data_IF_524115618186
#
_entry.id   IF_524115618186
#
_cell.length_a   1.000
_cell.length_b   1.000
_cell.length_c   1.000
_cell.angle_alpha   90.00
_cell.angle_beta   90.00
_cell.angle_gamma   90.00
#
_symmetry.space_group_name_H-M   'P 1'
#
loop_
_entity.id
_entity.type
_entity.pdbx_description
1 polymer ?
#
# COMPACT_ATOMS: atom_id res chain seq x y z
N UNK A 1 -67.46 -6.70 26.05
CA UNK A 1 -65.77 -7.32 26.46
C UNK A 1 -64.33 -7.20 25.62
N UNK A 2 -63.59 -7.38 26.82
CA UNK A 2 -62.18 -7.12 27.09
C UNK A 2 -61.69 -6.94 26.08
N UNK A 3 -60.79 -5.63 25.52
CA UNK A 3 -59.67 -6.02 24.80
C UNK A 3 -58.20 -6.66 25.58
N UNK A 4 -58.00 -7.64 24.73
CA UNK A 4 -57.05 -8.67 25.53
C UNK A 4 -56.02 -8.38 24.02
N UNK A 5 -55.02 -7.85 25.34
CA UNK A 5 -53.24 -7.29 24.18
C UNK A 5 -52.65 -8.67 23.41
N UNK A 6 -53.04 -8.59 22.21
CA UNK A 6 -52.15 -9.71 21.39
C UNK A 6 -50.99 -9.15 21.38
N UNK A 7 -50.23 -9.83 22.58
CA UNK A 7 -48.67 -9.57 22.87
C UNK A 7 -47.82 -9.82 21.54
N UNK A 8 -47.91 -8.68 20.25
CA UNK A 8 -46.54 -8.88 19.78
C UNK A 8 -45.40 -9.45 20.18
N UNK A 9 -44.83 -10.90 19.83
CA UNK A 9 -43.78 -11.24 20.25
C UNK A 9 -43.19 -10.09 19.79
N UNK A 10 -42.34 -9.61 19.83
CA UNK A 10 -41.32 -8.55 19.67
C UNK A 10 -39.80 -10.03 19.36
N UNK A 11 -39.44 -9.92 17.55
CA UNK A 11 -38.41 -10.73 17.85
C UNK A 11 -37.31 -10.15 18.27
N UNK A 12 -36.71 -10.66 19.09
CA UNK A 12 -35.61 -10.21 19.61
C UNK A 12 -34.68 -9.65 18.78
N UNK A 13 -34.10 -8.68 18.87
CA UNK A 13 -33.26 -8.38 17.48
C UNK A 13 -32.24 -9.60 18.06
N UNK A 14 -31.21 -10.49 17.68
CA UNK A 14 -30.18 -11.57 17.67
C UNK A 14 -29.18 -10.70 18.48
N UNK A 15 -28.64 -11.01 19.65
CA UNK A 15 -27.99 -10.69 19.98
C UNK A 15 -26.66 -10.68 18.90
N UNK A 16 -25.95 -9.32 18.27
CA UNK A 16 -25.07 -9.47 17.66
C UNK A 16 -23.87 -9.46 18.68
N UNK A 17 -23.02 -10.55 18.65
CA UNK A 17 -22.30 -10.84 19.07
C UNK A 17 -21.00 -9.88 18.51
N UNK A 18 -20.22 -9.09 19.06
CA UNK A 18 -19.46 -8.10 19.56
C UNK A 18 -17.94 -8.47 18.79
N UNK A 19 -18.17 -9.71 18.25
CA UNK A 19 -16.80 -10.65 18.05
C UNK A 19 -17.53 -11.45 17.20
N UNK A 20 -17.74 -11.15 15.68
CA UNK A 20 -18.28 -12.72 14.72
C UNK A 20 -16.64 -12.81 14.48
N UNK A 21 -16.46 -14.08 14.72
CA UNK A 21 -15.42 -14.82 14.88
C UNK A 21 -15.22 -15.67 13.09
N UNK A 22 -16.13 -15.71 12.78
CA UNK A 22 -16.07 -16.47 11.33
C UNK A 22 -15.88 -15.17 10.13
N UNK A 23 -15.16 -15.66 9.82
CA UNK A 23 -14.54 -14.70 8.09
C UNK A 23 -15.69 -14.90 7.45
N UNK A 24 -15.58 -14.22 6.58
CA UNK A 24 -16.63 -14.11 5.37
C UNK A 24 -15.93 -15.21 4.10
N UNK A 25 -17.05 -15.47 3.86
CA UNK A 25 -16.36 -16.61 2.43
C UNK A 25 -15.36 -16.23 1.66
N UNK A 26 -15.52 -14.86 1.01
CA UNK A 26 -14.23 -14.27 0.35
C UNK A 26 -13.10 -13.40 1.43
N UNK A 27 -13.11 -14.01 2.60
CA UNK A 27 -12.02 -13.01 2.89
C UNK A 27 -11.13 -13.95 3.17
N UNK A 28 -9.66 -13.08 3.07
CA UNK A 28 -8.11 -14.60 2.89
C UNK A 28 -7.98 -14.98 4.38
N UNK A 29 -7.65 -16.18 4.55
CA UNK A 29 -7.26 -16.66 5.32
C UNK A 29 -6.23 -16.39 6.00
N UNK A 30 -6.16 -16.19 7.19
CA UNK A 30 -4.71 -15.64 7.94
C UNK A 30 -4.04 -16.49 8.15
N UNK A 31 -3.23 -17.49 8.14
CA UNK A 31 -2.41 -19.11 8.71
C UNK A 31 -1.06 -18.25 9.27
N UNK A 32 -1.49 -17.87 11.02
CA UNK A 32 -0.31 -18.06 11.67
C UNK A 32 0.31 -19.08 12.00
N UNK A 33 1.69 -19.07 12.18
CA UNK A 33 2.42 -20.65 12.74
C UNK A 33 2.10 -20.38 14.31
N UNK A 34 1.84 -22.14 14.73
CA UNK A 34 1.84 -22.15 15.85
C UNK A 34 3.17 -22.61 16.76
N UNK A 35 4.11 -23.06 16.14
CA UNK A 35 5.80 -22.94 16.85
C UNK A 35 6.20 -22.25 16.92
N UNK A 36 6.85 -21.79 17.58
CA UNK A 36 7.67 -20.50 18.02
C UNK A 36 9.23 -20.61 17.05
N UNK A 37 9.59 -21.31 16.60
CA UNK A 37 10.68 -21.40 15.58
C UNK A 37 9.76 -20.60 14.21
N UNK A 38 9.17 -20.96 13.53
CA UNK A 38 8.12 -20.58 12.67
C UNK A 38 7.36 -19.20 12.58
N UNK A 39 7.35 -18.68 13.91
CA UNK A 39 6.70 -17.47 14.46
C UNK A 39 8.18 -16.06 13.75
N UNK A 40 9.44 -16.33 13.98
CA UNK A 40 10.26 -15.54 13.77
C UNK A 40 10.72 -15.06 11.95
N UNK A 41 10.25 -16.44 11.44
CA UNK A 41 10.28 -16.52 10.08
C UNK A 41 9.33 -15.92 9.39
N UNK A 42 7.85 -16.07 10.15
CA UNK A 42 6.76 -15.29 9.61
C UNK A 42 6.85 -13.71 9.39
N UNK A 43 7.37 -12.98 10.61
CA UNK A 43 7.43 -11.62 10.79
C UNK A 43 8.05 -11.24 9.84
N UNK A 44 9.23 -11.83 9.89
CA UNK A 44 10.27 -11.29 8.81
C UNK A 44 9.72 -11.40 7.52
N UNK A 45 9.44 -12.27 7.55
CA UNK A 45 8.21 -12.23 5.49
C UNK A 45 7.48 -11.00 6.04
N UNK A 46 6.90 -10.72 6.34
CA UNK A 46 6.06 -9.44 6.75
C UNK A 46 6.37 -8.10 6.90
N UNK A 47 8.16 -8.24 7.18
CA UNK A 47 8.77 -7.01 6.82
C UNK A 47 9.24 -6.59 5.72
N UNK A 48 9.76 -7.89 5.52
CA UNK A 48 10.53 -8.13 3.76
C UNK A 48 9.35 -8.21 2.77
N UNK A 49 8.23 -8.44 2.84
CA UNK A 49 7.20 -8.17 1.41
C UNK A 49 6.96 -6.95 1.58
N UNK A 50 7.11 -5.89 2.57
CA UNK A 50 6.65 -4.47 2.50
C UNK A 50 7.93 -3.91 1.53
N UNK A 51 9.58 -4.17 1.38
CA UNK A 51 10.52 -3.82 1.07
C UNK A 51 10.11 -4.46 -0.86
N UNK A 52 9.91 -5.31 -1.11
CA UNK A 52 9.41 -5.99 -2.41
C UNK A 52 8.49 -4.77 -3.12
N UNK A 53 7.05 -4.78 -2.20
CA UNK A 53 6.52 -3.88 -2.88
C UNK A 53 6.56 -2.27 -2.66
N UNK A 54 7.80 -1.69 -1.99
CA UNK A 54 8.57 -0.39 -2.18
C UNK A 54 9.32 -0.29 -3.04
N UNK A 55 10.16 -1.62 -3.52
CA UNK A 55 11.60 -1.47 -4.87
C UNK A 55 10.46 -1.40 -5.98
N UNK A 56 9.67 -2.49 -6.28
CA UNK A 56 8.54 -2.54 -7.25
C UNK A 56 7.75 -0.84 -7.54
N UNK A 57 7.30 0.04 -6.41
CA UNK A 57 6.84 0.93 -6.82
C UNK A 57 8.11 2.18 -6.84
N UNK A 58 8.96 1.69 -6.37
CA UNK A 58 10.50 2.88 -6.90
C UNK A 58 10.78 2.34 -8.30
N UNK A 59 10.76 1.55 -8.70
CA UNK A 59 11.49 1.26 -9.72
C UNK A 59 10.58 1.81 -11.06
N UNK A 60 9.02 1.48 -10.84
CA UNK A 60 7.57 1.70 -11.76
C UNK A 60 8.12 3.42 -11.53
N UNK A 61 8.06 4.11 -10.08
CA UNK A 61 8.22 5.93 -10.40
C UNK A 61 9.25 6.18 -10.72
N UNK A 62 10.63 5.70 -10.88
CA UNK A 62 12.02 6.12 -11.17
C UNK A 62 11.81 5.95 -12.76
N UNK A 63 11.14 4.66 -13.29
CA UNK A 63 11.16 4.76 -14.57
C UNK A 63 10.13 5.46 -15.12
N UNK A 64 9.01 5.95 -14.97
CA UNK A 64 8.07 6.53 -15.25
C UNK A 64 8.93 8.35 -15.29
N UNK A 65 9.33 8.56 -14.01
CA UNK A 65 10.20 9.67 -14.28
C UNK A 65 11.39 10.17 -15.36
N UNK A 66 11.70 9.23 -15.74
CA UNK A 66 12.66 8.65 -16.76
C UNK A 66 12.34 8.76 -18.22
N UNK A 67 11.19 8.87 -18.24
CA UNK A 67 10.37 9.15 -19.42
C UNK A 67 10.21 10.79 -19.57
N UNK A 68 9.13 11.05 -18.80
CA UNK A 68 8.73 12.63 -18.41
C UNK A 68 9.97 13.87 -18.12
N UNK A 69 11.04 12.90 -17.47
CA UNK A 69 12.45 14.33 -17.36
C UNK A 69 13.45 13.80 -17.87
N UNK A 70 13.68 12.36 -18.00
CA UNK A 70 15.14 12.35 -19.29
C UNK A 70 15.95 11.54 -18.02
N UNK A 71 16.50 10.36 -18.12
CA UNK A 71 17.99 9.78 -17.46
C UNK A 71 18.47 10.62 -16.61
N UNK A 72 18.99 10.27 -15.90
CA UNK A 72 20.66 11.25 -14.84
C UNK A 72 21.25 11.56 -16.20
N UNK A 73 21.89 10.72 -16.55
CA UNK A 73 22.77 11.10 -17.52
C UNK A 73 22.19 12.65 -19.07
N UNK A 74 21.53 12.09 -19.38
CA UNK A 74 20.93 13.42 -20.15
C UNK A 74 20.79 14.87 -19.10
N UNK A 75 20.04 14.56 -18.36
CA UNK A 75 19.94 15.56 -17.27
C UNK A 75 21.30 16.34 -17.15
N UNK A 76 22.64 15.68 -16.65
CA UNK A 76 23.63 15.86 -16.80
C UNK A 76 24.10 16.53 -17.59
N UNK A 77 24.16 15.65 -18.98
CA UNK A 77 24.48 16.53 -19.87
C UNK A 77 24.01 17.44 -20.49
N UNK A 78 22.94 18.03 -20.95
CA UNK A 78 21.82 19.15 -20.58
C UNK A 78 22.31 20.32 -19.93
N UNK A 79 22.85 20.20 -18.76
CA UNK A 79 22.96 21.30 -17.60
C UNK A 79 24.63 21.63 -18.32
N UNK A 80 25.39 20.70 -17.97
CA UNK A 80 26.78 20.92 -18.68
C UNK A 80 27.03 21.43 -20.21
N UNK A 81 25.56 21.46 -21.04
CA UNK A 81 26.16 21.98 -22.36
C UNK A 81 25.59 23.45 -22.34
N UNK A 82 24.20 23.66 -21.25
CA UNK A 82 23.88 25.06 -20.80
C UNK A 82 24.63 26.18 -20.22
N UNK A 83 25.55 25.62 -18.84
CA UNK A 83 26.33 26.16 -18.27
C UNK A 83 27.63 25.88 -19.38
N UNK A 84 28.33 25.78 -20.72
CA UNK A 84 28.92 26.20 -21.73
C UNK A 84 28.62 27.00 -22.33
N UNK A 85 27.23 27.15 -22.97
CA UNK A 85 27.11 28.03 -23.57
C UNK A 85 26.51 29.32 -22.64
N UNK A 86 26.28 29.10 -21.78
CA UNK A 86 25.90 30.71 -20.89
C UNK A 86 27.40 31.01 -20.23
N UNK A 87 28.25 30.13 -19.83
CA UNK A 87 29.88 30.68 -20.02
C UNK A 87 30.40 31.18 -21.62
N UNK A 88 29.97 30.95 -22.68
CA UNK A 88 30.54 31.61 -23.90
C UNK A 88 29.49 32.75 -24.14
N UNK A 89 28.45 32.82 -23.66
CA UNK A 89 27.57 34.46 -23.70
C UNK A 89 27.90 35.23 -23.08
N UNK A 90 28.61 34.94 -22.06
CA UNK A 90 29.23 36.21 -20.81
C UNK A 90 30.68 36.74 -21.48
N UNK A 91 31.40 35.78 -22.18
CA UNK A 91 32.39 36.20 -22.53
C UNK A 91 32.55 36.98 -23.67
N UNK A 92 31.45 37.41 -24.57
CA UNK A 92 31.21 38.12 -26.15
C UNK A 92 30.33 39.43 -25.84
N UNK A 93 30.52 40.12 -24.30
CA UNK A 93 30.11 41.27 -23.96
C UNK A 93 31.31 41.88 -23.49
#
# INVERSE_FOLDING_TARGET
MAQGNIKLKLTKKARVTKRQSNLRAAAPLIIKPKKSAAKQTFDLKKSVGALNGTEKLIAGRVGHLEIIRGSRRQLEKQEKEKARKAAAKGNTK
#
